data_IF_985132541674
#
_entry.id   IF_985132541674
#
_cell.length_a   1.000
_cell.length_b   1.000
_cell.length_c   1.000
_cell.angle_alpha   90.00
_cell.angle_beta   90.00
_cell.angle_gamma   90.00
#
_symmetry.space_group_name_H-M   'P 1'
#
loop_
_entity.id
_entity.type
_entity.pdbx_description
1 polymer ?
#
# COMPACT_ATOMS: atom_id res chain seq x y z
N UNK A 1 -8.52 9.82 5.83
CA UNK A 1 -7.84 8.45 5.46
C UNK A 1 -6.61 8.28 4.81
N UNK A 2 -6.02 7.17 4.43
CA UNK A 2 -4.97 6.86 4.23
C UNK A 2 -4.27 5.73 3.00
N UNK A 3 -3.82 6.13 2.34
CA UNK A 3 -3.84 4.45 1.60
C UNK A 3 -1.99 3.49 2.15
N UNK A 4 -2.10 2.19 2.19
CA UNK A 4 -1.02 1.66 3.16
C UNK A 4 -0.80 0.73 1.93
N UNK A 5 0.64 1.40 1.29
CA UNK A 5 1.26 0.17 0.41
C UNK A 5 1.63 -1.01 1.59
N UNK A 6 2.59 -1.90 0.60
CA UNK A 6 3.21 -3.64 1.02
C UNK A 6 4.47 -2.92 1.73
N UNK A 7 5.40 -1.95 1.02
CA UNK A 7 6.48 -1.39 1.56
C UNK A 7 6.27 -1.01 3.18
N UNK A 8 5.80 0.15 3.75
CA UNK A 8 5.23 0.27 4.84
C UNK A 8 5.23 -0.97 6.06
N UNK A 9 4.21 -1.70 5.27
CA UNK A 9 3.69 -2.99 5.91
C UNK A 9 4.70 -3.80 6.52
N UNK A 10 5.62 -4.31 5.77
CA UNK A 10 6.68 -4.77 5.53
C UNK A 10 7.69 -4.48 6.56
N UNK A 11 7.71 -2.76 6.53
CA UNK A 11 9.06 -2.04 6.82
C UNK A 11 8.42 -2.00 8.88
N UNK A 12 7.14 -1.94 9.40
CA UNK A 12 6.86 -1.93 10.59
C UNK A 12 6.99 -3.04 11.07
N UNK A 13 7.07 -3.40 10.26
CA UNK A 13 6.66 -5.50 10.79
C UNK A 13 7.62 -5.97 11.11
N UNK A 14 8.96 -5.62 10.34
CA UNK A 14 10.24 -6.07 10.28
C UNK A 14 11.35 -5.11 11.26
N UNK A 15 11.53 -5.25 12.08
CA UNK A 15 12.37 -4.23 12.83
C UNK A 15 14.16 -3.89 12.04
N UNK A 16 14.25 -4.96 11.47
CA UNK A 16 15.87 -4.63 10.47
C UNK A 16 15.53 -4.31 9.14
N UNK A 17 14.58 -3.81 8.86
CA UNK A 17 14.13 -3.23 7.55
C UNK A 17 14.59 -2.00 7.38
N UNK A 18 15.37 -1.48 6.77
CA UNK A 18 16.12 -0.36 6.17
C UNK A 18 15.13 0.90 6.65
N UNK A 19 13.65 0.65 6.30
CA UNK A 19 12.65 1.75 6.21
C UNK A 19 12.02 1.94 7.63
N UNK A 20 11.94 0.65 8.51
CA UNK A 20 11.32 0.55 10.18
C UNK A 20 11.38 2.02 10.96
N UNK A 21 12.11 2.55 10.61
CA UNK A 21 12.81 4.04 11.71
C UNK A 21 11.58 5.06 11.04
N UNK A 22 12.18 5.30 9.75
CA UNK A 22 10.96 5.85 8.93
C UNK A 22 9.58 6.06 8.88
N UNK A 23 9.37 4.67 8.84
CA UNK A 23 7.79 4.68 8.73
C UNK A 23 6.85 4.63 9.99
N UNK A 24 8.11 4.04 10.90
CA UNK A 24 7.55 3.83 12.60
C UNK A 24 7.27 5.46 12.94
N UNK A 25 8.23 6.23 12.37
CA UNK A 25 8.09 8.10 12.74
C UNK A 25 6.96 8.45 12.28
N UNK A 26 6.69 8.00 11.25
CA UNK A 26 5.91 8.41 10.06
C UNK A 26 4.10 7.82 10.96
N UNK A 27 3.64 6.85 10.75
CA UNK A 27 2.63 6.11 11.36
C UNK A 27 1.97 6.67 13.02
N UNK A 28 3.10 6.99 13.43
CA UNK A 28 2.40 7.94 14.77
C UNK A 28 1.45 9.07 14.27
N UNK A 29 1.37 9.41 13.56
CA UNK A 29 1.03 10.86 13.09
C UNK A 29 -0.59 10.77 11.86
N UNK A 30 -0.09 9.30 11.62
CA UNK A 30 -1.45 8.81 10.77
C UNK A 30 -2.73 8.50 11.65
N UNK A 31 -4.10 8.70 10.87
CA UNK A 31 -5.22 8.48 10.95
C UNK A 31 -5.58 7.20 10.75
N UNK A 32 -6.24 6.04 12.17
CA UNK A 32 -6.09 4.42 11.43
C UNK A 32 -7.55 4.60 11.34
N UNK A 33 -8.74 3.28 10.38
CA UNK A 33 -7.66 2.71 10.01
C UNK A 33 -6.78 2.89 8.62
N UNK A 34 -5.29 2.49 8.78
CA UNK A 34 -5.06 3.06 6.96
C UNK A 34 -6.03 1.97 6.27
N UNK A 35 -5.74 2.26 4.62
CA UNK A 35 -6.65 1.65 3.51
C UNK A 35 -5.31 0.87 2.88
N UNK A 36 -5.60 -0.60 2.55
CA UNK A 36 -5.04 -1.43 1.45
C UNK A 36 -5.86 -1.83 0.66
N UNK A 37 -5.28 -2.77 0.18
CA UNK A 37 -5.80 -4.13 -1.04
C UNK A 37 -5.45 -5.64 -0.83
N UNK A 38 -6.18 -6.38 -1.55
CA UNK A 38 -5.43 -7.95 -1.19
C UNK A 38 -4.24 -7.82 -1.92
N UNK A 39 -3.85 -7.79 -2.97
CA UNK A 39 -2.61 -7.46 -4.06
C UNK A 39 -1.32 -7.43 -2.68
N UNK A 40 -1.96 -5.95 -2.72
CA UNK A 40 -0.45 -4.94 -1.59
C UNK A 40 -0.47 -6.16 -0.30
N UNK A 41 -1.31 -6.66 0.50
CA UNK A 41 -1.19 -7.29 1.48
C UNK A 41 0.00 -9.01 1.46
N UNK A 42 -0.99 -9.46 0.54
CA UNK A 42 0.00 -10.61 -0.21
C UNK A 42 1.16 -10.49 -0.46
N UNK A 43 1.69 -9.15 -1.60
CA UNK A 43 2.98 -9.14 -1.50
C UNK A 43 3.95 -8.92 -0.15
N UNK A 44 3.24 -7.81 0.57
CA UNK A 44 3.48 -8.07 2.36
C UNK A 44 3.61 -9.16 2.63
N UNK A 45 2.93 -10.11 2.89
CA UNK A 45 2.81 -11.47 3.32
C UNK A 45 3.93 -12.33 2.74
N UNK A 46 4.22 -11.98 1.52
CA UNK A 46 5.25 -13.26 0.54
C UNK A 46 6.54 -13.18 0.90
N UNK A 47 7.10 -11.49 1.42
CA UNK A 47 7.90 -10.60 1.69
C UNK A 47 8.47 -11.20 3.33
N UNK A 48 7.54 -11.01 4.11
CA UNK A 48 7.93 -11.06 5.48
C UNK A 48 7.43 -12.97 5.68
N UNK A 49 7.11 -13.90 4.62
CA UNK A 49 7.27 -15.01 4.95
C UNK A 49 8.79 -15.14 4.32
N UNK A 50 9.22 -14.36 3.66
CA UNK A 50 10.93 -14.99 2.68
C UNK A 50 11.37 -15.01 4.00
N UNK A 51 11.40 -13.30 4.35
CA UNK A 51 12.87 -12.89 5.74
C UNK A 51 12.67 -13.28 6.69
N UNK A 52 11.03 -13.50 7.10
CA UNK A 52 11.16 -13.66 8.78
C UNK A 52 9.70 -15.23 9.16
N UNK A 53 9.56 -16.17 8.27
CA UNK A 53 8.56 -17.56 8.02
C UNK A 53 7.29 -16.73 8.56
N UNK A 54 7.01 -17.32 9.59
CA UNK A 54 5.04 -17.16 9.82
C UNK A 54 5.19 -16.20 11.46
N UNK A 55 6.17 -15.70 12.04
CA UNK A 55 6.57 -15.06 12.90
C UNK A 55 5.87 -13.33 12.33
N UNK A 56 6.71 -13.33 10.84
CA UNK A 56 6.26 -12.05 10.35
C UNK A 56 5.21 -11.56 9.67
N UNK A 57 4.76 -12.85 8.77
CA UNK A 57 3.01 -12.87 8.54
C UNK A 57 2.36 -12.79 9.94
N UNK A 58 2.49 -13.45 10.36
CA UNK A 58 1.47 -13.15 12.07
C UNK A 58 1.42 -11.93 12.55
N UNK A 59 2.39 -11.52 12.31
CA UNK A 59 2.38 -9.91 13.28
C UNK A 59 1.83 -8.50 12.24
N UNK A 60 1.86 -8.72 11.15
CA UNK A 60 0.96 -8.09 9.42
C UNK A 60 -0.49 -8.83 9.79
N UNK A 61 -1.18 -10.36 10.05
CA UNK A 61 -1.76 -10.77 10.35
C UNK A 61 -2.77 -10.28 11.67
N UNK A 62 -1.87 -9.85 12.79
CA UNK A 62 -2.83 -9.21 14.09
C UNK A 62 -2.54 -8.03 13.71
N UNK A 63 -2.07 -6.92 12.66
CA UNK A 63 -2.67 -5.91 12.65
C UNK A 63 -3.55 -5.39 11.59
N UNK A 64 -4.08 -6.03 10.69
CA UNK A 64 -5.47 -6.53 10.33
C UNK A 64 -6.64 -7.14 11.09
N UNK A 65 -6.15 -7.82 11.78
CA UNK A 65 -7.23 -8.33 13.05
C UNK A 65 -8.07 -7.42 14.09
N UNK A 66 -6.81 -6.22 14.42
CA UNK A 66 -7.49 -5.47 15.39
C UNK A 66 -7.81 -4.02 14.97
N UNK A 67 -7.67 -3.47 13.53
CA UNK A 67 -8.51 -2.22 12.62
C UNK A 67 -7.45 -1.39 12.55
N UNK A 68 -5.85 -2.10 12.69
CA UNK A 68 -4.98 -0.71 12.32
C UNK A 68 -4.49 -1.02 10.46
N UNK A 69 -5.10 -1.52 9.86
CA UNK A 69 -5.06 -1.56 8.48
C UNK A 69 -6.60 -2.33 7.57
N UNK A 70 -7.37 -1.60 7.18
CA UNK A 70 -8.49 -2.31 6.34
C UNK A 70 -8.17 -2.84 5.30
N UNK A 71 -8.53 -3.91 4.69
CA UNK A 71 -8.14 -4.20 3.24
C UNK A 71 -9.55 -3.97 2.42
N UNK A 72 -9.62 -2.80 1.61
CA UNK A 72 -10.99 -2.53 0.95
C UNK A 72 -10.69 -3.90 -0.01
N UNK A 73 -12.03 -3.90 -0.61
CA UNK A 73 -12.14 -4.75 -1.84
C UNK A 73 -11.67 -4.10 -3.19
N UNK A 74 -11.69 -4.57 -4.06
CA UNK A 74 -11.31 -4.49 -5.52
C UNK A 74 -13.13 -4.71 -6.01
N UNK A 75 -13.68 -3.52 -6.31
CA UNK A 75 -14.76 -3.75 -7.35
C UNK A 75 -14.65 -4.00 -8.85
N UNK A 76 -16.04 -4.58 -9.58
CA UNK A 76 -15.81 -4.64 -10.65
C UNK A 76 -15.64 -3.29 -11.46
N UNK A 77 -15.68 -2.32 -10.90
CA UNK A 77 -15.77 -0.64 -11.30
C UNK A 77 -14.72 -0.61 -11.47
N UNK A 78 -13.37 -1.20 -10.75
CA UNK A 78 -12.10 -0.74 -10.27
C UNK A 78 -11.28 -1.17 -11.63
N UNK A 79 -11.63 -2.19 -12.00
CA UNK A 79 -11.03 -2.98 -13.26
C UNK A 79 -10.68 -2.77 -14.56
N UNK A 80 -11.54 -1.69 -15.04
CA UNK A 80 -10.85 -1.01 -16.07
C UNK A 80 -10.25 0.18 -15.95
N UNK A 81 -9.92 0.61 -14.50
CA UNK A 81 -8.87 1.90 -13.74
C UNK A 81 -7.36 1.24 -13.89
N UNK A 82 -7.45 -0.03 -13.33
CA UNK A 82 -5.99 -0.93 -12.98
C UNK A 82 -5.66 -1.30 -14.43
N UNK A 83 -6.48 -1.57 -15.28
CA UNK A 83 -5.73 -2.23 -16.88
C UNK A 83 -5.35 -0.65 -17.21
N UNK A 84 -6.41 0.37 -17.33
CA UNK A 84 -5.60 1.82 -17.77
C UNK A 84 -4.49 2.14 -16.94
N UNK A 85 -4.24 2.04 -16.23
CA UNK A 85 -2.94 2.41 -15.30
C UNK A 85 -2.10 0.92 -15.58
N UNK A 86 -1.76 0.18 -14.88
CA UNK A 86 -0.98 -0.44 -15.41
C UNK A 86 -0.25 -0.76 -17.19
N UNK A 87 -1.35 -0.28 -18.54
CA UNK A 87 -0.89 0.19 -19.48
C UNK A 87 -0.37 1.29 -19.81
N UNK A 88 -0.61 2.42 -18.79
CA UNK A 88 0.37 3.64 -19.04
C UNK A 88 1.43 3.93 -18.63
N UNK A 89 1.61 2.91 -17.16
CA UNK A 89 3.06 2.87 -16.38
C UNK A 89 3.62 1.74 -16.89
N UNK A 90 2.82 1.14 -17.83
CA UNK A 90 4.05 -0.15 -17.93
C UNK A 90 5.54 -0.16 -17.76
N UNK A 91 6.28 1.15 -18.60
CA UNK A 91 7.07 1.62 -18.87
C UNK A 91 8.03 1.82 -17.61
N UNK A 92 7.02 1.87 -16.39
CA UNK A 92 7.51 1.98 -15.06
C UNK A 92 7.02 0.59 -14.61
N UNK A 93 7.96 0.01 -13.34
CA UNK A 93 7.64 -1.40 -12.59
C UNK A 93 6.09 -1.43 -12.01
N UNK A 94 4.88 -0.70 -12.46
CA UNK A 94 4.14 -0.40 -12.00
C UNK A 94 3.13 -1.90 -11.73
N UNK A 95 2.67 -2.55 -10.73
CA UNK A 95 2.22 -3.94 -10.68
C UNK A 95 1.01 -4.19 -10.44
N UNK A 96 0.27 -5.15 -10.13
CA UNK A 96 -0.97 -5.35 -9.55
C UNK A 96 -1.08 -4.86 -8.32
N UNK A 97 -0.38 -4.61 -7.31
CA UNK A 97 -0.44 -3.89 -6.18
C UNK A 97 -0.48 -2.40 -6.27
N UNK A 98 0.26 -2.22 -6.68
CA UNK A 98 0.16 -0.64 -7.10
C UNK A 98 -1.01 0.17 -7.79
N UNK A 99 -1.59 -0.95 -8.66
CA UNK A 99 -2.77 -0.52 -9.71
C UNK A 99 -3.68 -0.64 -8.31
N UNK A 100 -3.91 -1.71 -7.99
CA UNK A 100 -4.93 -1.52 -6.99
C UNK A 100 -4.99 -0.32 -6.36
N UNK A 101 -4.22 -0.44 -5.57
CA UNK A 101 -4.29 1.17 -4.29
C UNK A 101 -4.16 1.99 -4.89
N UNK A 102 -3.88 2.40 -6.17
CA UNK A 102 -4.36 3.88 -6.71
C UNK A 102 -5.91 3.88 -6.88
N UNK A 103 -6.35 2.52 -7.78
CA UNK A 103 -7.81 2.55 -8.36
C UNK A 103 -8.92 2.99 -6.95
N UNK A 104 -8.58 2.07 -5.89
CA UNK A 104 -9.28 2.37 -4.65
C UNK A 104 -8.97 3.56 -4.40
N UNK A 105 -7.75 3.96 -4.45
CA UNK A 105 -7.76 5.62 -3.91
C UNK A 105 -8.40 6.30 -4.71
N UNK A 106 -8.56 6.32 -5.70
CA UNK A 106 -9.24 7.12 -7.33
C UNK A 106 -10.80 7.33 -6.53
N UNK A 107 -11.26 5.83 -6.41
CA UNK A 107 -12.84 5.43 -6.29
C UNK A 107 -13.22 5.82 -4.40
N UNK A 108 -12.38 6.06 -3.13
CA UNK A 108 -12.43 6.48 -1.79
C UNK A 108 -12.36 8.08 -1.84
N UNK A 109 -11.18 8.88 -3.22
CA UNK A 109 -11.48 10.32 -2.90
C UNK A 109 -10.48 10.50 -2.19
N UNK A 110 -9.14 8.87 -1.84
CA UNK A 110 -8.11 9.25 -1.44
C UNK A 110 -7.06 9.88 -1.69
N UNK A 111 -6.36 10.61 -1.14
CA UNK A 111 -5.24 11.16 -1.75
C UNK A 111 -3.59 11.33 -1.12
N UNK A 112 -3.75 10.65 0.52
CA UNK A 112 -2.72 10.19 0.78
C UNK A 112 -2.28 8.70 0.66
N UNK A 113 -1.16 8.61 0.58
CA UNK A 113 -0.64 7.52 0.70
C UNK A 113 0.93 7.25 1.46
N UNK A 114 0.70 6.01 2.25
CA UNK A 114 2.08 5.65 2.87
C UNK A 114 2.93 4.49 2.42
N UNK A 115 3.88 4.90 1.82
CA UNK A 115 4.70 4.10 0.90
C UNK A 115 6.07 4.21 0.70
N UNK A 116 6.99 3.79 0.64
CA UNK A 116 8.55 3.98 0.51
C UNK A 116 8.45 3.61 -1.25
N UNK A 117 7.77 3.18 -2.05
CA UNK A 117 8.17 2.99 -3.40
C UNK A 117 8.07 4.67 -4.13
N UNK A 118 9.04 4.62 -4.70
CA UNK A 118 9.14 6.28 -5.49
C UNK A 118 8.64 6.29 -6.63
N UNK A 119 8.23 5.17 -7.17
CA UNK A 119 7.03 5.45 -8.56
C UNK A 119 5.42 6.14 -7.93
N UNK A 120 5.03 5.94 -7.21
CA UNK A 120 4.11 6.47 -6.41
C UNK A 120 4.31 7.98 -6.76
N UNK A 121 4.96 8.94 -6.86
CA UNK A 121 5.70 10.01 -7.25
C UNK A 121 5.08 10.48 -8.79
N UNK A 122 5.36 9.51 -9.31
CA UNK A 122 5.05 9.77 -10.83
C UNK A 122 3.44 9.49 -11.36
N UNK A 123 2.65 8.10 -10.29
CA UNK A 123 1.33 8.14 -10.47
C UNK A 123 0.45 9.26 -9.88
N UNK A 124 -0.53 8.95 -11.04
CA UNK A 124 -1.66 10.28 -10.59
C UNK A 124 -3.39 9.63 -10.71
N UNK A 125 -3.61 10.45 -9.80
CA UNK A 125 -5.49 9.77 -9.66
C UNK A 125 -5.56 10.26 -10.86
N UNK A 126 -7.28 9.63 -11.02
CA UNK A 126 -8.26 9.81 -12.09
C UNK A 126 -8.18 11.33 -12.49
N UNK A 127 -7.97 12.15 -11.57
CA UNK A 127 -8.15 14.16 -12.05
C UNK A 127 -6.66 14.28 -12.44
N UNK A 128 -5.25 13.57 -12.69
CA UNK A 128 -4.42 14.11 -13.39
C UNK A 128 -3.68 14.54 -12.02
N UNK A 129 -4.09 14.64 -10.72
CA UNK A 129 -3.52 14.99 -9.61
C UNK A 129 -1.84 14.33 -8.96
N UNK A 130 -1.29 14.84 -8.53
CA UNK A 130 -0.20 14.06 -7.77
C UNK A 130 -1.09 13.49 -6.19
N UNK A 131 -0.28 12.50 -5.48
CA UNK A 131 -0.56 12.17 -4.55
C UNK A 131 0.43 12.57 -3.16
N UNK A 132 -0.45 12.79 -2.02
CA UNK A 132 0.24 12.92 -0.96
C UNK A 132 1.37 11.78 -0.14
N UNK A 133 2.59 11.63 -0.47
CA UNK A 133 3.21 10.95 -0.16
C UNK A 133 3.88 10.92 1.06
N UNK A 134 3.70 9.61 2.28
CA UNK A 134 4.35 9.61 3.62
C UNK A 134 5.16 8.02 3.93
N UNK A 135 6.42 8.07 4.28
CA UNK A 135 7.22 9.26 4.46
C UNK A 135 8.00 9.81 4.09
#
# INVERSE_FOLDING_TARGET
MTIVDAGPLIALTDSSDQEHLRCRAAISSLPVPLVSTWPAITEAMYILGDRAGWPGQRALWSALGVGGVEVSAIMDEDLPRMKSLMEKYRDLSMDLADASLVAVADRLGIKRVFTVDSDFAVYRTAKGKRFELIP
#
